data_IF_838239829723
#
_entry.id   IF_838239829723
#
_cell.length_a   1.000
_cell.length_b   1.000
_cell.length_c   1.000
_cell.angle_alpha   90.00
_cell.angle_beta   90.00
_cell.angle_gamma   90.00
#
_symmetry.space_group_name_H-M   'P 1'
#
loop_
_entity.id
_entity.type
_entity.pdbx_description
1 polymer ?
#
# COMPACT_ATOMS: atom_id res chain seq x y z
N UNK A 1 -22.82 -10.60 -47.74
CA UNK A 1 -23.29 -10.68 -46.41
C UNK A 1 -22.89 -10.00 -46.10
N UNK A 2 -23.20 -9.26 -44.80
CA UNK A 2 -22.43 -8.86 -43.26
C UNK A 2 -20.95 -8.29 -43.16
N UNK A 3 -21.19 -6.93 -43.56
CA UNK A 3 -20.39 -6.28 -43.17
C UNK A 3 -20.60 -5.36 -42.03
N UNK A 4 -20.56 -5.99 -40.50
CA UNK A 4 -20.79 -5.86 -39.13
C UNK A 4 -20.81 -4.10 -39.33
N UNK A 5 -22.10 -3.78 -38.56
CA UNK A 5 -22.51 -2.37 -38.41
C UNK A 5 -21.56 -2.10 -37.26
N UNK A 6 -20.52 -1.47 -37.39
CA UNK A 6 -19.84 -0.63 -36.70
C UNK A 6 -20.87 0.35 -36.44
N UNK A 7 -20.95 0.72 -35.15
CA UNK A 7 -21.92 1.52 -34.58
C UNK A 7 -21.06 2.48 -34.50
N UNK A 8 -21.43 3.63 -34.97
CA UNK A 8 -21.09 5.25 -35.18
C UNK A 8 -21.03 5.81 -33.78
N UNK A 9 -20.28 5.01 -32.92
CA UNK A 9 -20.25 5.54 -31.19
C UNK A 9 -18.45 6.69 -31.60
N UNK A 10 -19.44 8.02 -31.15
CA UNK A 10 -17.61 8.61 -30.66
C UNK A 10 -17.04 8.63 -29.53
N UNK A 11 -15.87 7.97 -29.86
CA UNK A 11 -15.33 7.42 -28.57
C UNK A 11 -14.81 9.05 -27.67
N UNK A 12 -15.32 8.85 -26.40
CA UNK A 12 -14.88 10.22 -25.30
C UNK A 12 -14.44 9.49 -24.38
N UNK A 13 -13.05 9.68 -24.03
CA UNK A 13 -12.06 8.98 -23.17
C UNK A 13 -13.38 9.36 -21.36
N UNK A 14 -13.26 10.94 -21.46
CA UNK A 14 -13.83 11.45 -19.76
C UNK A 14 -14.95 10.81 -19.77
N UNK A 15 -16.30 10.82 -20.90
CA UNK A 15 -17.19 9.87 -20.19
C UNK A 15 -16.90 8.96 -20.08
N UNK A 16 -15.89 7.59 -20.80
CA UNK A 16 -15.38 6.27 -20.35
C UNK A 16 -15.37 6.02 -19.01
N UNK A 17 -13.96 7.31 -18.52
CA UNK A 17 -13.25 7.06 -17.33
C UNK A 17 -14.19 7.39 -16.32
N UNK A 18 -15.49 8.01 -16.55
CA UNK A 18 -16.77 8.20 -15.34
C UNK A 18 -17.40 6.64 -15.65
N UNK A 19 -18.12 6.36 -16.15
CA UNK A 19 -18.73 5.09 -16.52
C UNK A 19 -17.78 3.85 -16.09
N UNK A 20 -16.58 3.98 -16.02
CA UNK A 20 -15.93 2.63 -15.75
C UNK A 20 -16.31 3.33 -14.27
N UNK A 21 -15.71 4.62 -13.18
CA UNK A 21 -15.72 4.88 -12.01
C UNK A 21 -16.87 4.31 -11.70
N UNK A 22 -18.27 5.12 -11.68
CA UNK A 22 -19.65 4.62 -11.70
C UNK A 22 -19.53 3.30 -11.78
N UNK A 23 -19.22 2.06 -12.69
CA UNK A 23 -19.10 0.94 -12.19
C UNK A 23 -18.24 0.14 -11.39
N UNK A 24 -17.58 0.51 -11.11
CA UNK A 24 -16.47 0.03 -9.89
C UNK A 24 -17.30 0.30 -8.57
N UNK A 25 -17.38 1.25 -8.56
CA UNK A 25 -17.94 2.10 -7.30
C UNK A 25 -19.48 1.24 -6.97
N UNK A 26 -20.14 0.72 -7.84
CA UNK A 26 -21.38 0.26 -7.82
C UNK A 26 -21.35 -1.27 -7.91
N UNK A 27 -20.25 -1.69 -8.35
CA UNK A 27 -20.28 -3.14 -7.82
C UNK A 27 -19.39 -3.44 -6.32
N UNK A 28 -18.84 -2.77 -5.78
CA UNK A 28 -18.45 -2.68 -4.66
C UNK A 28 -19.06 -3.25 -3.18
N UNK A 29 -20.42 -2.24 -3.07
CA UNK A 29 -21.71 -2.74 -1.92
C UNK A 29 -21.83 -4.27 -2.62
N UNK A 30 -21.91 -4.66 -4.06
CA UNK A 30 -22.44 -6.31 -4.70
C UNK A 30 -20.91 -6.84 -3.86
N UNK A 31 -19.72 -6.72 -3.77
CA UNK A 31 -18.96 -7.74 -3.37
C UNK A 31 -19.16 -7.81 -1.96
N UNK A 32 -19.18 -6.97 -1.15
CA UNK A 32 -19.11 -6.98 0.29
C UNK A 32 -20.75 -7.65 0.66
N UNK A 33 -21.57 -7.71 0.27
CA UNK A 33 -22.81 -8.75 -0.01
C UNK A 33 -22.26 -10.17 -0.20
N UNK A 34 -21.38 -10.36 -1.51
CA UNK A 34 -21.38 -11.95 -1.95
C UNK A 34 -20.48 -12.45 -1.37
N UNK A 35 -19.68 -11.98 -0.42
CA UNK A 35 -18.85 -12.48 0.73
C UNK A 35 -19.05 -13.25 1.82
N UNK A 36 -18.91 -14.47 1.54
CA UNK A 36 -19.58 -15.17 2.96
C UNK A 36 -18.97 -16.30 3.81
N UNK A 37 -19.06 -16.33 5.09
CA UNK A 37 -18.06 -17.68 5.47
C UNK A 37 -17.67 -18.76 4.47
N UNK A 38 -18.72 -18.61 3.68
CA UNK A 38 -18.65 -20.37 2.93
C UNK A 38 -17.37 -20.21 1.31
N UNK A 39 -17.38 -19.07 0.78
CA UNK A 39 -16.47 -18.57 0.05
C UNK A 39 -15.24 -18.01 0.43
N UNK A 40 -15.25 -17.18 1.13
CA UNK A 40 -14.32 -15.97 2.21
C UNK A 40 -12.97 -16.87 2.03
N UNK A 41 -12.58 -17.80 2.01
CA UNK A 41 -11.36 -18.69 1.75
C UNK A 41 -10.62 -18.67 0.43
N UNK A 42 -11.65 -18.02 -0.98
CA UNK A 42 -11.36 -18.04 -1.81
C UNK A 42 -10.36 -17.05 -2.55
N UNK A 43 -10.49 -16.29 -1.57
CA UNK A 43 -10.65 -14.37 -1.82
C UNK A 43 -9.95 -14.09 -0.84
N UNK A 44 -9.74 -14.68 0.52
CA UNK A 44 -8.76 -14.34 1.62
C UNK A 44 -7.75 -15.29 1.81
N UNK A 45 -6.64 -15.08 1.75
CA UNK A 45 -5.75 -15.83 2.68
C UNK A 45 -5.52 -15.54 4.21
N UNK A 46 -5.52 -16.77 4.34
CA UNK A 46 -5.31 -17.26 5.98
C UNK A 46 -3.57 -17.34 6.56
N UNK A 47 -2.82 -16.46 7.25
CA UNK A 47 -1.82 -16.43 7.52
C UNK A 47 -1.59 -16.52 9.23
N UNK A 48 -1.02 -17.63 9.90
CA UNK A 48 -0.74 -18.16 11.15
C UNK A 48 -0.42 -16.76 11.96
N UNK A 49 0.80 -16.59 11.24
CA UNK A 49 1.56 -15.22 11.32
C UNK A 49 0.85 -14.42 12.01
N UNK A 50 -0.05 -13.63 11.34
CA UNK A 50 -0.90 -12.05 11.34
C UNK A 50 -1.31 -12.20 12.71
N UNK A 51 -2.27 -13.71 13.66
CA UNK A 51 -2.76 -13.72 14.76
C UNK A 51 -1.34 -13.90 15.21
N UNK A 52 -0.34 -14.17 15.86
CA UNK A 52 1.17 -14.40 16.39
C UNK A 52 1.38 -13.20 16.47
N UNK A 53 1.49 -12.12 15.37
CA UNK A 53 1.83 -10.85 15.64
C UNK A 53 0.77 -9.58 15.93
N UNK A 54 -0.45 -9.80 16.16
CA UNK A 54 -1.25 -9.18 17.17
C UNK A 54 -1.61 -9.44 18.25
N UNK A 55 -1.06 -10.60 18.98
CA UNK A 55 -1.06 -11.51 20.03
C UNK A 55 -0.17 -10.73 20.61
N UNK A 56 0.90 -10.96 19.96
CA UNK A 56 2.40 -10.60 20.58
C UNK A 56 2.52 -8.77 20.86
N UNK A 57 1.68 -8.14 20.29
CA UNK A 57 1.27 -6.74 20.64
C UNK A 57 0.61 -6.41 21.53
N UNK A 58 -0.30 -7.41 21.36
CA UNK A 58 -1.25 -7.16 22.51
C UNK A 58 -0.66 -7.47 23.76
N UNK A 59 -0.29 -8.27 23.96
CA UNK A 59 0.79 -9.12 25.16
C UNK A 59 1.80 -8.84 25.52
N UNK A 60 2.33 -7.27 24.93
CA UNK A 60 3.13 -6.33 25.48
C UNK A 60 2.28 -5.00 25.72
N UNK A 61 1.23 -5.09 25.84
CA UNK A 61 0.08 -3.93 26.24
C UNK A 61 0.22 -2.72 25.02
N UNK A 62 0.07 -2.93 23.90
CA UNK A 62 0.13 -1.98 22.73
C UNK A 62 -1.50 -2.04 22.46
N UNK A 63 -1.90 -0.60 22.55
CA UNK A 63 -3.52 -0.43 22.26
C UNK A 63 -3.08 -0.60 20.49
N UNK A 64 -4.48 -1.12 20.02
CA UNK A 64 -4.97 -1.19 18.55
C UNK A 64 -6.00 -0.68 18.27
N UNK A 65 -6.57 -0.46 16.97
CA UNK A 65 -7.52 -0.09 16.48
C UNK A 65 -7.47 -0.42 15.06
N UNK A 66 -9.07 -0.74 14.37
CA UNK A 66 -9.14 -1.05 13.01
C UNK A 66 -9.90 0.21 12.37
N UNK A 67 -9.55 0.76 11.37
CA UNK A 67 -10.22 1.62 10.46
C UNK A 67 -10.11 1.19 9.43
N UNK A 68 -11.67 1.09 8.64
CA UNK A 68 -11.75 0.84 7.99
C UNK A 68 -13.11 1.37 6.81
N UNK A 69 -13.13 1.71 5.48
CA UNK A 69 -14.24 1.95 4.84
C UNK A 69 -15.45 0.84 4.10
N UNK A 70 -15.12 -0.51 4.59
CA UNK A 70 -15.64 -1.21 4.16
C UNK A 70 -16.63 -1.85 5.79
N UNK A 71 -18.28 -2.18 5.26
CA UNK A 71 -19.25 -2.33 6.26
C UNK A 71 -18.94 -3.62 7.86
N UNK A 72 -19.65 -3.63 8.40
CA UNK A 72 -19.33 -4.40 9.56
C UNK A 72 -19.54 -5.87 9.22
N UNK A 73 -20.35 -6.06 8.39
CA UNK A 73 -20.60 -7.43 8.18
C UNK A 73 -19.37 -8.23 7.43
N UNK A 74 -18.88 -7.40 6.49
CA UNK A 74 -18.29 -8.02 5.49
C UNK A 74 -16.26 -8.04 6.21
N UNK A 75 -16.56 -6.63 7.23
CA UNK A 75 -15.24 -7.06 8.02
C UNK A 75 -15.57 -8.34 8.87
N UNK A 76 -16.26 -8.69 9.76
CA UNK A 76 -16.96 -9.16 10.86
C UNK A 76 -16.48 -11.04 9.99
N UNK A 77 -16.84 -11.17 8.53
CA UNK A 77 -16.81 -12.43 8.09
C UNK A 77 -15.51 -12.59 7.66
N UNK A 78 -14.49 -11.64 7.20
CA UNK A 78 -12.89 -11.61 7.04
C UNK A 78 -12.14 -11.73 7.97
N UNK A 79 -12.81 -11.13 9.29
CA UNK A 79 -11.57 -10.97 10.53
C UNK A 79 -11.83 -12.77 11.07
N UNK A 80 -12.89 -12.92 11.07
CA UNK A 80 -13.46 -14.26 11.73
C UNK A 80 -12.57 -15.52 11.10
N UNK A 81 -12.66 -15.42 9.05
CA UNK A 81 -11.84 -16.39 9.20
C UNK A 81 -10.24 -16.21 9.30
N UNK A 82 -9.70 -14.62 9.20
CA UNK A 82 -8.25 -14.67 9.22
C UNK A 82 -7.89 -14.95 10.56
N UNK A 83 -8.61 -14.28 11.83
CA UNK A 83 -8.03 -14.59 13.00
C UNK A 83 -8.69 -15.36 13.72
N UNK A 84 -10.08 -15.56 14.20
CA UNK A 84 -11.04 -16.27 14.56
C UNK A 84 -12.39 -15.20 15.27
N UNK A 85 -13.78 -16.20 15.88
CA UNK A 85 -14.45 -15.35 16.30
C UNK A 85 -14.16 -14.56 17.30
N UNK A 86 -13.42 -14.29 18.10
CA UNK A 86 -12.97 -13.09 19.13
C UNK A 86 -12.00 -12.21 18.46
N UNK A 87 -11.88 -11.70 17.28
CA UNK A 87 -11.21 -10.81 16.60
C UNK A 87 -11.07 -9.58 17.40
N UNK A 88 -12.37 -8.83 17.91
CA UNK A 88 -12.94 -7.69 18.27
C UNK A 88 -11.84 -7.80 19.07
N UNK A 89 -11.97 -8.76 20.52
CA UNK A 89 -10.78 -8.37 22.02
C UNK A 89 -9.66 -7.83 21.59
N UNK A 90 -9.12 -8.16 20.20
CA UNK A 90 -7.29 -8.13 19.89
C UNK A 90 -7.69 -6.41 19.54
N UNK A 91 -8.41 -5.49 19.26
CA UNK A 91 -8.60 -4.60 19.06
C UNK A 91 -9.24 -3.73 20.57
N UNK A 92 -8.83 -2.33 20.37
CA UNK A 92 -9.11 -1.23 21.99
C UNK A 92 -10.53 -0.56 20.97
N UNK A 93 -10.15 -0.33 20.00
CA UNK A 93 -11.73 0.60 18.90
C UNK A 93 -11.36 -0.01 17.32
N UNK A 94 -12.88 -0.49 17.05
CA UNK A 94 -13.10 -0.87 15.88
C UNK A 94 -14.20 0.50 15.23
N UNK A 95 -13.66 1.10 13.98
CA UNK A 95 -14.37 1.66 13.52
C UNK A 95 -14.71 1.41 11.77
N UNK A 96 -15.96 1.30 11.47
CA UNK A 96 -16.00 0.64 10.16
C UNK A 96 -16.72 1.40 9.16
N UNK A 97 -17.09 1.82 7.99
CA UNK A 97 -17.52 2.45 7.08
C UNK A 97 -17.08 4.04 7.74
N UNK A 98 -15.82 3.88 7.44
CA UNK A 98 -14.88 5.33 7.87
C UNK A 98 -15.22 6.69 7.04
N UNK A 99 -15.37 6.34 5.49
CA UNK A 99 -15.39 7.08 4.95
C UNK A 99 -13.52 8.03 4.53
N UNK A 100 -12.72 7.16 4.69
CA UNK A 100 -11.06 7.47 4.13
C UNK A 100 -11.51 7.89 2.86
N UNK A 101 -10.93 9.18 2.51
CA UNK A 101 -9.46 9.92 3.24
C UNK A 101 -10.40 11.17 3.96
N UNK A 102 -12.04 11.20 4.27
CA UNK A 102 -12.83 11.90 4.63
C UNK A 102 -12.47 11.43 6.50
N UNK A 103 -12.59 10.98 6.71
CA UNK A 103 -11.95 10.37 8.33
C UNK A 103 -10.43 11.40 8.67
N UNK A 104 -9.71 11.27 7.89
CA UNK A 104 -8.63 12.11 7.88
C UNK A 104 -8.78 13.67 7.89
N UNK A 105 -9.48 13.90 6.84
CA UNK A 105 -9.82 15.37 6.36
C UNK A 105 -11.19 16.09 6.90
N UNK A 106 -11.82 15.76 7.00
CA UNK A 106 -13.00 16.13 7.72
C UNK A 106 -13.15 16.40 9.22
N UNK A 107 -13.28 17.22 9.56
CA UNK A 107 -13.69 18.02 11.25
C UNK A 107 -14.64 17.50 11.85
N UNK A 108 -15.83 17.40 11.15
CA UNK A 108 -17.02 17.60 11.79
C UNK A 108 -18.31 16.23 12.00
N UNK A 109 -17.87 15.50 11.13
CA UNK A 109 -18.21 14.12 11.32
C UNK A 109 -18.36 13.10 12.33
N UNK A 110 -19.91 13.23 13.04
CA UNK A 110 -19.22 12.07 15.01
C UNK A 110 -19.55 10.62 14.49
N UNK A 111 -18.59 10.27 15.29
CA UNK A 111 -19.02 9.17 15.51
C UNK A 111 -20.36 8.49 15.85
N UNK A 112 -20.79 7.22 15.42
CA UNK A 112 -22.28 6.41 16.18
C UNK A 112 -21.64 5.04 16.25
N UNK A 113 -22.39 4.60 17.53
CA UNK A 113 -22.47 3.31 17.71
C UNK A 113 -22.67 1.82 16.56
N UNK A 114 -22.41 1.64 16.08
CA UNK A 114 -23.27 0.39 15.71
C UNK A 114 -23.34 -0.75 16.04
N UNK A 115 -25.17 -1.41 15.91
CA UNK A 115 -25.27 -2.13 16.57
C UNK A 115 -25.67 -3.77 15.78
N UNK A 116 -24.25 -4.47 16.14
CA UNK A 116 -24.04 -5.57 15.17
C UNK A 116 -25.93 -6.25 15.48
N UNK A 117 -26.59 -6.68 16.18
CA UNK A 117 -27.75 -7.37 16.71
C UNK A 117 -28.91 -7.02 15.74
N UNK A 118 -29.07 -5.56 15.86
CA UNK A 118 -30.15 -4.70 14.96
C UNK A 118 -30.30 -4.58 13.53
N UNK A 119 -28.71 -4.28 13.06
CA UNK A 119 -27.60 -4.28 12.43
C UNK A 119 -28.31 -2.35 11.33
N UNK A 120 -28.20 -1.80 12.59
CA UNK A 120 -28.16 -0.17 12.79
C UNK A 120 -27.38 0.54 13.02
N UNK A 121 -27.88 1.81 13.20
CA UNK A 121 -26.67 2.79 13.59
C UNK A 121 -28.14 3.31 14.90
N UNK A 122 -27.50 3.14 16.19
CA UNK A 122 -27.62 4.17 17.49
C UNK A 122 -27.56 5.97 17.09
N UNK A 123 -28.60 6.55 17.70
CA UNK A 123 -28.36 7.79 17.37
C UNK A 123 -28.14 8.64 18.57
N UNK A 124 -27.24 8.08 19.31
CA UNK A 124 -26.47 8.67 20.33
C UNK A 124 -25.11 9.05 20.32
N UNK A 125 -25.14 10.42 20.60
CA UNK A 125 -24.05 10.74 20.89
C UNK A 125 -22.68 9.53 21.03
N UNK A 126 -22.05 9.74 20.48
CA UNK A 126 -20.73 8.89 21.10
C UNK A 126 -19.67 9.86 21.63
N UNK A 127 -19.53 9.93 22.79
CA UNK A 127 -18.41 10.61 24.28
C UNK A 127 -17.05 10.14 24.12
N UNK A 128 -17.13 9.07 24.39
CA UNK A 128 -15.71 8.16 24.98
C UNK A 128 -16.12 6.71 23.80
N UNK A 129 -15.31 6.51 23.63
CA UNK A 129 -14.62 4.34 22.78
C UNK A 129 -14.40 4.25 23.89
N UNK A 130 -15.19 3.07 23.40
CA UNK A 130 -15.41 1.63 24.76
C UNK A 130 -14.99 0.13 23.76
N UNK A 131 -14.34 -0.69 24.49
CA UNK A 131 -13.47 -1.72 23.87
C UNK A 131 -14.93 -3.09 23.70
N UNK A 132 -15.10 -3.22 22.56
CA UNK A 132 -16.11 -4.31 22.41
C UNK A 132 -17.34 -3.54 21.90
N UNK A 133 -17.62 -2.24 21.51
CA UNK A 133 -17.98 -1.76 20.51
C UNK A 133 -17.53 -1.62 19.19
N UNK A 134 -18.57 -1.09 18.33
CA UNK A 134 -18.05 -1.44 16.73
C UNK A 134 -19.17 -0.01 16.54
N UNK A 135 -17.96 0.83 16.17
CA UNK A 135 -18.13 2.87 15.39
C UNK A 135 -18.06 2.75 14.06
N UNK A 136 -19.12 3.71 13.27
CA UNK A 136 -19.13 4.02 12.14
C UNK A 136 -18.94 5.74 12.09
N UNK A 137 -18.23 5.58 11.03
CA UNK A 137 -17.59 7.44 10.08
C UNK A 137 -16.84 7.96 11.70
N UNK A 138 -16.98 9.30 11.60
CA UNK A 138 -16.23 10.03 12.90
C UNK A 138 -15.09 10.38 11.99
N UNK A 139 -14.21 10.69 12.86
CA UNK A 139 -12.83 11.89 12.21
C UNK A 139 -11.63 11.59 13.03
N UNK A 140 -10.82 11.53 12.91
CA UNK A 140 -9.54 11.35 13.54
C UNK A 140 -8.85 12.13 14.88
N UNK A 141 -9.22 13.71 14.32
CA UNK A 141 -9.47 14.40 15.55
C UNK A 141 -10.66 14.16 16.11
N UNK A 142 -11.46 13.73 16.62
CA UNK A 142 -12.48 12.95 17.65
C UNK A 142 -11.73 11.89 18.27
N UNK A 143 -11.20 10.71 17.38
CA UNK A 143 -10.28 9.52 17.88
C UNK A 143 -9.68 10.21 18.50
N UNK A 144 -8.52 11.14 18.34
CA UNK A 144 -7.20 11.50 19.11
C UNK A 144 -7.62 11.91 20.37
N UNK A 145 -8.86 12.54 20.59
CA UNK A 145 -9.91 13.45 21.38
C UNK A 145 -10.54 12.54 22.80
N UNK A 146 -10.63 11.32 21.84
CA UNK A 146 -11.09 10.48 22.85
C UNK A 146 -10.29 9.55 23.64
N UNK A 147 -9.35 9.18 23.13
CA UNK A 147 -8.25 8.44 23.48
C UNK A 147 -6.94 9.02 24.24
N UNK A 148 -6.58 9.74 23.57
CA UNK A 148 -5.02 10.59 23.86
C UNK A 148 -4.30 10.02 22.80
N UNK A 149 -4.45 9.25 21.60
CA UNK A 149 -3.17 8.89 20.84
C UNK A 149 -3.07 9.95 20.23
N UNK A 150 -1.99 10.70 20.27
CA UNK A 150 -1.45 11.72 19.93
C UNK A 150 -0.13 11.53 18.45
N UNK A 151 0.50 11.94 17.94
CA UNK A 151 1.61 12.31 17.15
C UNK A 151 2.37 10.91 16.93
N UNK A 152 4.20 11.23 17.48
CA UNK A 152 4.51 9.76 17.08
C UNK A 152 4.63 8.52 18.29
N UNK A 153 3.66 8.81 18.96
CA UNK A 153 3.33 7.52 19.75
C UNK A 153 2.13 6.65 19.27
N UNK A 154 1.58 7.25 17.42
CA UNK A 154 0.59 6.32 17.20
C UNK A 154 1.29 5.90 15.73
N UNK A 155 1.31 4.37 15.30
CA UNK A 155 1.80 3.80 14.08
C UNK A 155 0.43 2.87 13.22
N UNK A 156 0.18 4.41 12.29
CA UNK A 156 -0.89 3.71 11.70
C UNK A 156 -0.38 2.42 10.39
N UNK A 157 -0.95 1.57 9.74
CA UNK A 157 -0.58 0.31 8.54
C UNK A 157 -1.54 0.83 7.64
N UNK A 158 -1.73 0.73 6.57
CA UNK A 158 -2.00 0.91 5.23
C UNK A 158 -1.99 0.79 4.15
N UNK A 159 -2.26 0.23 3.26
CA UNK A 159 -2.23 -0.48 1.75
C UNK A 159 -2.01 1.09 1.14
N UNK A 160 -3.53 1.90 1.12
CA UNK A 160 -3.49 2.74 0.05
C UNK A 160 -2.74 4.21 0.36
N UNK A 161 -1.59 4.77 0.03
CA UNK A 161 -1.02 5.72 0.14
C UNK A 161 -1.43 6.96 0.28
N UNK A 162 -2.28 7.21 -0.56
CA UNK A 162 -3.21 8.67 -0.94
C UNK A 162 -4.10 8.42 0.34
N UNK A 163 -5.07 7.77 0.21
CA UNK A 163 -6.34 7.75 0.92
C UNK A 163 -5.90 7.37 2.79
N UNK A 164 -5.05 6.45 3.40
CA UNK A 164 -4.88 6.37 4.29
C UNK A 164 -3.45 7.28 4.86
N UNK A 165 -2.58 7.34 4.00
CA UNK A 165 -1.20 7.74 4.69
C UNK A 165 -0.83 9.68 4.68
N UNK A 166 -0.88 9.93 3.98
CA UNK A 166 -0.42 11.37 3.57
C UNK A 166 -1.06 12.19 4.85
N UNK A 167 -2.55 12.07 5.03
CA UNK A 167 -2.69 13.41 5.75
C UNK A 167 -2.45 12.65 7.38
N UNK A 168 -2.17 11.93 7.45
CA UNK A 168 -1.41 11.24 8.72
C UNK A 168 -0.40 11.96 8.95
N UNK A 169 0.80 11.68 8.18
CA UNK A 169 1.76 11.83 8.29
C UNK A 169 1.86 13.46 8.41
N UNK A 170 1.50 14.34 7.23
CA UNK A 170 1.58 16.03 7.26
C UNK A 170 0.86 16.52 7.92
N UNK A 171 -0.86 15.71 8.54
CA UNK A 171 -1.30 16.87 9.73
C UNK A 171 -1.45 16.38 10.87
N UNK A 172 -1.18 15.30 11.04
CA UNK A 172 -1.73 14.77 12.71
C UNK A 172 0.24 13.99 13.19
N UNK A 173 1.30 14.04 12.74
CA UNK A 173 2.24 13.64 12.77
C UNK A 173 2.67 11.97 13.66
N UNK A 174 1.26 11.33 12.98
CA UNK A 174 1.57 10.08 13.36
C UNK A 174 2.86 9.08 12.52
N UNK A 175 3.17 8.44 12.52
CA UNK A 175 4.07 7.39 12.07
C UNK A 175 3.18 6.11 11.21
N UNK A 176 3.60 6.13 9.99
CA UNK A 176 3.20 5.55 8.87
C UNK A 176 3.79 4.19 8.58
N UNK A 177 3.23 3.20 8.13
CA UNK A 177 3.69 2.14 7.52
C UNK A 177 2.83 1.45 6.23
N UNK A 178 3.46 1.88 4.85
CA UNK A 178 2.77 1.54 3.99
C UNK A 178 2.71 -0.14 4.06
N UNK A 179 2.02 -1.04 3.73
CA UNK A 179 1.56 -2.56 3.17
C UNK A 179 1.61 -2.75 1.47
N UNK A 180 2.82 -3.01 0.82
CA UNK A 180 2.63 -3.40 -0.53
C UNK A 180 2.98 -4.18 -0.55
N UNK A 181 2.05 -5.24 -1.80
CA UNK A 181 2.05 -6.92 -1.75
C UNK A 181 2.77 -6.69 -3.11
N UNK A 182 2.98 -6.01 -4.47
CA UNK A 182 4.08 -6.37 -5.13
C UNK A 182 4.90 -6.27 -4.64
N UNK A 183 5.54 -6.11 -3.74
CA UNK A 183 7.22 -5.81 -3.32
C UNK A 183 7.77 -7.04 -3.32
N UNK A 184 6.55 -8.07 -2.99
CA UNK A 184 7.06 -9.48 -2.64
C UNK A 184 7.96 -10.34 -3.65
N UNK A 185 6.92 -9.83 -4.89
CA UNK A 185 7.35 -10.07 -6.43
C UNK A 185 8.36 -9.54 -6.58
N UNK A 186 8.66 -7.95 -6.27
CA UNK A 186 9.60 -6.67 -7.11
C UNK A 186 10.82 -7.34 -6.57
N UNK A 187 11.51 -7.92 -5.27
CA UNK A 187 12.07 -8.56 -4.83
C UNK A 187 12.86 -9.62 -5.10
N UNK A 188 11.94 -10.82 -5.29
CA UNK A 188 12.12 -12.01 -5.92
C UNK A 188 12.75 -11.83 -7.46
N UNK A 189 12.20 -10.75 -8.20
CA UNK A 189 12.83 -10.24 -9.59
C UNK A 189 13.93 -9.47 -9.01
N UNK A 190 14.32 -8.69 -8.18
CA UNK A 190 15.31 -7.96 -8.08
C UNK A 190 16.27 -9.04 -7.60
N UNK A 191 16.61 -10.48 -7.32
CA UNK A 191 17.28 -11.68 -6.78
C UNK A 191 17.76 -11.91 -7.40
N UNK A 192 16.93 -12.53 -8.68
CA UNK A 192 17.15 -13.30 -9.31
C UNK A 192 18.54 -13.27 -10.50
N UNK A 193 19.09 -14.19 -10.65
CA UNK A 193 20.51 -14.16 -11.44
C UNK A 193 20.44 -13.43 -12.71
N UNK A 194 19.13 -13.99 -14.03
CA UNK A 194 19.58 -12.80 -14.45
C UNK A 194 18.96 -11.25 -14.33
N UNK A 195 18.49 -10.63 -13.93
CA UNK A 195 18.50 -9.50 -13.31
C UNK A 195 19.50 -8.99 -12.91
N UNK A 196 20.36 -9.19 -11.95
CA UNK A 196 21.61 -8.75 -11.60
C UNK A 196 22.59 -8.94 -12.49
N UNK A 197 22.81 -10.44 -13.29
CA UNK A 197 23.73 -10.63 -14.47
C UNK A 197 23.46 -9.43 -15.49
N UNK A 198 22.24 -9.16 -15.95
CA UNK A 198 21.56 -7.91 -16.65
C UNK A 198 21.80 -6.86 -16.50
N UNK A 199 21.50 -6.25 -15.04
CA UNK A 199 22.16 -4.73 -14.43
C UNK A 199 23.32 -4.89 -14.48
N UNK A 200 23.85 -5.48 -14.07
CA UNK A 200 25.83 -5.34 -13.91
C UNK A 200 26.50 -5.55 -15.26
N UNK A 201 25.78 -5.98 -16.34
CA UNK A 201 26.56 -6.11 -17.31
C UNK A 201 25.69 -4.58 -18.60
N UNK A 202 24.90 -3.96 -18.00
CA UNK A 202 23.91 -2.53 -18.44
C UNK A 202 25.14 -1.61 -17.43
N UNK A 203 25.41 -2.27 -16.68
CA UNK A 203 26.55 -1.11 -15.91
C UNK A 203 28.14 -1.02 -16.23
N UNK A 204 28.58 -1.67 -16.38
CA UNK A 204 30.07 -2.24 -17.20
C UNK A 204 29.63 -1.51 -18.48
N UNK A 205 28.68 -1.71 -19.87
CA UNK A 205 28.79 -1.19 -20.51
C UNK A 205 28.34 0.58 -20.64
N UNK A 206 27.41 0.66 -19.85
CA UNK A 206 27.53 2.34 -19.34
C UNK A 206 29.11 3.05 -19.18
N UNK A 207 30.10 2.34 -18.50
CA UNK A 207 31.07 2.74 -18.06
C UNK A 207 32.10 2.92 -19.34
N UNK A 208 31.93 2.26 -19.99
CA UNK A 208 32.97 1.50 -21.24
C UNK A 208 32.25 2.75 -22.16
N UNK A 209 30.98 2.96 -22.52
CA UNK A 209 30.32 3.99 -23.41
C UNK A 209 30.70 5.53 -22.21
N UNK A 210 30.86 5.70 -21.33
CA UNK A 210 31.92 6.68 -20.77
C UNK A 210 33.21 6.87 -20.79
N UNK A 211 34.09 6.05 -20.76
CA UNK A 211 34.99 6.40 -21.03
C UNK A 211 35.54 6.45 -22.11
N UNK A 212 35.05 6.35 -23.49
CA UNK A 212 34.95 5.61 -24.70
C UNK A 212 34.56 6.64 -25.47
N UNK A 213 33.12 7.05 -25.26
CA UNK A 213 32.22 8.26 -26.02
C UNK A 213 33.35 9.47 -26.57
N UNK A 214 34.44 10.43 -26.48
CA UNK A 214 34.85 11.34 -26.80
C UNK A 214 35.97 10.98 -27.79
N UNK A 215 36.25 9.53 -28.03
CA UNK A 215 37.20 9.15 -29.06
C UNK A 215 36.87 9.23 -30.86
N UNK A 216 36.57 10.40 -31.60
CA UNK A 216 36.52 10.22 -33.13
C UNK A 216 35.94 9.35 -33.64
N UNK A 217 37.72 7.89 -33.88
CA UNK A 217 37.67 6.96 -34.61
C UNK A 217 36.68 5.83 -34.54
N UNK A 218 35.73 5.50 -33.27
CA UNK A 218 34.94 4.44 -32.46
C UNK A 218 33.25 4.71 -32.68
N UNK A 219 33.07 6.27 -33.20
CA UNK A 219 31.98 6.50 -33.35
C UNK A 219 31.11 5.01 -33.96
N UNK A 220 31.32 3.70 -34.79
CA UNK A 220 30.13 2.86 -35.27
C UNK A 220 30.06 2.18 -33.99
N UNK A 221 31.48 2.07 -33.01
CA UNK A 221 31.58 0.67 -32.19
C UNK A 221 30.45 1.41 -31.65
N UNK A 222 30.45 2.77 -31.11
CA UNK A 222 29.65 3.67 -29.88
C UNK A 222 28.22 3.32 -30.11
N UNK A 223 27.76 3.14 -31.36
CA UNK A 223 26.39 3.29 -31.89
C UNK A 223 25.84 1.67 -31.58
N UNK A 224 27.01 0.94 -31.72
CA UNK A 224 26.83 -0.41 -31.54
C UNK A 224 26.80 -1.05 -29.79
N UNK A 225 27.23 0.07 -28.99
CA UNK A 225 27.34 -0.10 -27.45
C UNK A 225 25.99 -0.15 -27.36
N UNK A 226 25.48 1.48 -27.99
CA UNK A 226 23.92 2.09 -27.13
C UNK A 226 22.70 1.19 -27.98
N UNK A 227 23.28 0.61 -28.79
CA UNK A 227 22.04 -0.25 -28.93
C UNK A 227 22.04 -1.50 -28.56
N UNK A 228 22.94 -2.52 -27.53
CA UNK A 228 23.04 -3.29 -26.86
C UNK A 228 22.32 -2.98 -25.79
N UNK A 229 23.20 -1.09 -25.30
CA UNK A 229 22.25 -0.57 -23.84
C UNK A 229 20.86 -0.85 -23.62
N UNK A 230 20.70 -0.53 -25.31
CA UNK A 230 18.86 -0.31 -25.07
C UNK A 230 18.40 -1.93 -24.90
N UNK A 231 18.76 -2.47 -25.68
CA UNK A 231 18.08 -3.85 -25.50
C UNK A 231 17.73 -4.28 -24.38
N UNK A 232 18.98 -4.22 -23.45
CA UNK A 232 19.38 -4.93 -21.96
C UNK A 232 18.42 -3.80 -20.99
N UNK A 233 18.25 -2.39 -21.25
CA UNK A 233 17.11 -1.69 -21.08
C UNK A 233 15.79 -2.48 -21.29
N UNK A 234 15.62 -2.58 -22.25
CA UNK A 234 14.13 -3.59 -22.33
C UNK A 234 14.05 -5.04 -21.87
N UNK A 235 14.97 -5.50 -22.18
CA UNK A 235 15.08 -7.05 -21.21
C UNK A 235 14.96 -6.57 -19.64
N UNK A 236 15.63 -5.69 -19.21
CA UNK A 236 15.25 -5.30 -17.84
C UNK A 236 14.09 -5.39 -17.46
N UNK A 237 13.51 -4.25 -18.06
CA UNK A 237 12.07 -3.89 -18.06
C UNK A 237 11.03 -4.74 -18.10
N UNK A 238 11.38 -5.75 -18.73
CA UNK A 238 9.94 -6.81 -19.42
C UNK A 238 10.25 -7.86 -18.34
N UNK A 239 11.24 -8.33 -17.46
CA UNK A 239 11.26 -8.99 -16.14
C UNK A 239 10.07 -8.94 -15.42
N UNK A 240 9.90 -7.67 -14.83
CA UNK A 240 8.52 -7.15 -14.30
C UNK A 240 7.23 -7.21 -15.10
N UNK A 241 6.51 -6.11 -14.96
CA UNK A 241 5.99 -6.21 -15.80
C UNK A 241 5.71 -5.63 -17.29
N UNK A 242 5.80 -6.67 -18.32
CA UNK A 242 6.04 -6.56 -19.53
C UNK A 242 5.46 -5.43 -20.35
N UNK A 243 4.16 -4.71 -19.81
CA UNK A 243 3.99 -3.45 -20.43
C UNK A 243 4.23 -2.29 -19.21
N UNK A 244 3.77 -2.49 -17.96
CA UNK A 244 4.38 -1.20 -17.17
C UNK A 244 5.92 -1.24 -16.49
N UNK A 245 6.38 -2.44 -16.92
CA UNK A 245 7.74 -2.63 -15.47
C UNK A 245 7.55 -2.80 -14.23
N UNK A 246 8.48 -1.76 -13.72
CA UNK A 246 8.62 -2.48 -11.97
C UNK A 246 7.78 -1.24 -11.66
N UNK A 247 7.02 -1.82 -10.48
CA UNK A 247 6.06 -0.38 -9.49
C UNK A 247 6.99 0.56 -8.91
N UNK A 248 8.11 0.41 -8.76
CA UNK A 248 9.08 1.36 -8.18
C UNK A 248 10.11 2.22 -9.04
N UNK A 249 10.67 1.74 -9.81
CA UNK A 249 11.33 2.29 -10.71
C UNK A 249 11.11 2.00 -12.33
N UNK A 250 11.31 3.21 -12.64
CA UNK A 250 11.96 3.00 -14.31
C UNK A 250 13.56 3.51 -14.90
N UNK A 251 14.85 2.39 -15.19
CA UNK A 251 15.65 3.11 -15.21
C UNK A 251 16.48 3.03 -14.08
N UNK A 252 16.72 4.46 -14.58
CA UNK A 252 17.39 5.15 -13.00
C UNK A 252 16.87 5.99 -12.07
N UNK A 253 15.49 5.99 -12.68
CA UNK A 253 14.49 7.05 -11.77
C UNK A 253 13.44 6.45 -10.82
N UNK A 254 13.48 6.52 -9.66
CA UNK A 254 11.94 6.22 -8.74
C UNK A 254 10.67 6.75 -9.24
N UNK A 255 10.00 5.75 -9.49
CA UNK A 255 8.19 6.51 -10.01
C UNK A 255 8.07 7.28 -9.52
N UNK A 256 6.59 7.78 -9.85
CA UNK A 256 5.55 8.68 -8.70
C UNK A 256 5.05 7.87 -7.56
N UNK A 257 5.14 6.58 -7.82
CA UNK A 257 4.68 5.78 -6.62
C UNK A 257 5.99 5.47 -5.52
N UNK A 258 6.88 5.40 -6.14
CA UNK A 258 7.80 5.47 -5.26
C UNK A 258 7.87 7.08 -4.34
N UNK A 259 8.32 7.66 -4.87
CA UNK A 259 8.62 9.40 -4.65
C UNK A 259 7.57 9.16 -3.66
N UNK A 260 6.66 8.93 -3.23
CA UNK A 260 5.57 9.39 -2.56
C UNK A 260 5.29 8.80 -1.20
N UNK A 261 5.53 7.31 -1.90
CA UNK A 261 5.53 5.90 -0.63
C UNK A 261 7.18 6.56 -0.01
N UNK A 262 7.40 7.01 0.11
CA UNK A 262 8.71 7.39 0.64
C UNK A 262 8.78 8.70 1.10
N UNK A 263 8.00 9.45 0.68
CA UNK A 263 7.13 10.79 1.22
C UNK A 263 6.37 10.52 2.90
N UNK A 264 5.36 9.59 2.47
CA UNK A 264 4.05 9.45 3.63
C UNK A 264 4.30 8.07 4.09
N UNK A 265 5.11 7.25 4.01
CA UNK A 265 5.75 6.24 4.75
C UNK A 265 6.84 6.34 5.75
N UNK A 266 7.09 5.80 7.12
CA UNK A 266 8.17 5.82 7.49
C UNK A 266 8.96 4.55 7.40
N UNK A 267 8.29 3.40 7.05
CA UNK A 267 8.18 1.66 7.25
C UNK A 267 7.39 1.65 5.59
N UNK A 268 7.94 0.71 5.02
CA UNK A 268 7.29 0.24 4.03
C UNK A 268 7.56 -1.92 3.80
N UNK A 269 6.57 -2.18 3.43
CA UNK A 269 6.83 -4.27 3.74
C UNK A 269 5.76 -4.30 2.75
N UNK A 270 6.04 -5.96 2.24
CA UNK A 270 4.82 -6.64 1.95
C UNK A 270 3.91 -6.93 2.57
N UNK A 271 4.00 -7.63 3.98
CA UNK A 271 2.96 -8.22 4.74
C UNK A 271 3.21 -7.40 6.22
N UNK A 272 2.31 -6.90 6.99
CA UNK A 272 2.82 -6.75 8.43
C UNK A 272 3.65 -7.90 9.08
N UNK A 273 3.25 -9.09 8.85
CA UNK A 273 4.05 -10.28 9.40
C UNK A 273 5.35 -10.14 9.21
N UNK A 274 5.79 -9.11 8.43
CA UNK A 274 7.20 -9.42 8.46
C UNK A 274 8.14 -8.27 9.84
N UNK A 275 7.14 -8.16 10.38
CA UNK A 275 7.75 -7.25 11.75
C UNK A 275 7.79 -8.50 12.96
N UNK A 276 7.64 -9.21 12.23
CA UNK A 276 7.88 -10.68 13.59
C UNK A 276 9.24 -11.15 13.69
N UNK A 277 10.00 -10.89 12.43
CA UNK A 277 11.52 -10.91 12.22
C UNK A 277 12.22 -9.85 13.50
N UNK A 278 11.27 -8.66 14.11
CA UNK A 278 11.95 -7.78 14.32
C UNK A 278 11.63 -7.85 16.43
N UNK A 279 12.40 -7.06 17.01
CA UNK A 279 12.13 -7.53 18.69
C UNK A 279 11.43 -5.69 18.30
N UNK A 280 9.81 -5.56 19.69
CA UNK A 280 9.25 -4.51 20.01
C UNK A 280 9.77 -3.43 20.15
N UNK A 281 11.00 -3.74 20.83
CA UNK A 281 12.09 -2.37 20.89
C UNK A 281 12.89 -2.07 20.24
N UNK A 282 12.91 -2.59 18.82
CA UNK A 282 13.80 -2.86 17.65
C UNK A 282 13.14 -0.87 16.88
N UNK A 283 15.05 -0.40 16.74
CA UNK A 283 14.87 1.08 16.42
C UNK A 283 15.27 0.61 14.88
N UNK A 284 14.33 1.51 14.09
CA UNK A 284 14.61 0.84 12.36
C UNK A 284 15.53 2.26 11.63
N UNK A 285 16.66 2.35 11.27
CA UNK A 285 17.40 3.75 11.13
C UNK A 285 17.64 4.07 9.54
N UNK A 286 16.98 4.59 9.02
CA UNK A 286 16.71 4.97 7.12
C UNK A 286 18.64 4.90 6.91
N UNK A 287 18.43 4.44 5.37
CA UNK A 287 19.74 4.51 4.88
C UNK A 287 20.24 5.72 4.19
N UNK A 288 21.12 6.39 4.52
CA UNK A 288 22.04 7.70 4.16
C UNK A 288 21.82 7.54 2.61
N UNK A 289 21.01 8.12 2.07
CA UNK A 289 21.21 8.61 0.59
C UNK A 289 22.18 9.69 -0.23
N UNK A 290 22.73 8.79 -0.62
CA UNK A 290 24.25 10.05 -1.16
C UNK A 290 23.66 10.58 -2.79
N UNK A 291 23.72 12.00 -1.87
CA UNK A 291 23.80 13.47 -3.12
C UNK A 291 25.01 13.17 -4.14
N UNK A 292 24.56 13.52 -5.56
CA UNK A 292 25.21 13.31 -6.70
C UNK A 292 26.69 14.17 -6.38
N UNK A 293 26.97 15.06 -5.33
CA UNK A 293 28.00 15.76 -5.21
C UNK A 293 28.58 14.94 -4.07
N UNK A 294 28.59 14.07 -3.49
CA UNK A 294 29.29 13.44 -2.43
C UNK A 294 29.73 12.46 -2.64
N UNK A 295 31.29 12.40 -2.49
CA UNK A 295 32.06 11.20 -2.33
C UNK A 295 31.24 9.99 -2.47
N UNK A 296 31.41 9.12 -3.22
CA UNK A 296 31.47 7.75 -3.17
C UNK A 296 31.98 7.32 -1.64
N UNK A 297 31.50 7.01 -0.87
CA UNK A 297 32.33 6.16 0.56
C UNK A 297 32.36 4.41 -0.01
N UNK A 298 33.21 3.88 -0.20
CA UNK A 298 33.41 2.33 -0.80
C UNK A 298 32.27 1.63 0.34
N UNK A 299 31.85 1.85 1.26
CA UNK A 299 30.95 0.97 1.98
C UNK A 299 29.67 1.66 2.34
N UNK A 300 28.92 2.11 1.09
CA UNK A 300 27.87 1.85 1.15
C UNK A 300 26.79 1.06 -0.11
#
# INVERSE_FOLDING_TARGET
PSTSNDINIAYNPEILFFDIQNAISSIHPVIHSTLTEANISEYLEKRIELVEFLERLRSAGKQMFLVTNSPFKFVDVGMRYMIGPEWQDIFDVVIVQARKPKFFTDQHRPFRVYDPETKSQLWERVTKLEKNKVYIEGTVTQLQAMTGWCGNNVLYFGDQIYSDLADLTLNYGWRTGAIIWELANEIKILNSEEFRHTVSWLQSLQHLIEEMQDHEDIEDFIEQLLQERDQLRKTTKSLFNANFGSIFRTHHNPTYFSRRLFRYSDIYMSHVTNLLNYSLRHTFYPRRGALPHECHTPHS
#
